data_IF_989838358751
#
_entry.id   IF_989838358751
#
_cell.length_a   1.000
_cell.length_b   1.000
_cell.length_c   1.000
_cell.angle_alpha   90.00
_cell.angle_beta   90.00
_cell.angle_gamma   90.00
#
_symmetry.space_group_name_H-M   'P 1'
#
loop_
_entity.id
_entity.type
_entity.pdbx_description
1 polymer ?
#
# COMPACT_ATOMS: atom_id res chain seq x y z
N UNK A 1 -25.77 53.01 32.72
CA UNK A 1 -26.13 51.28 32.84
C UNK A 1 -26.21 50.52 31.90
N UNK A 2 -27.25 50.70 31.36
CA UNK A 2 -28.01 49.90 30.54
C UNK A 2 -27.44 49.51 29.30
N UNK A 3 -26.54 50.40 28.50
CA UNK A 3 -25.81 50.13 27.20
C UNK A 3 -24.24 49.21 27.69
N UNK A 4 -23.38 49.37 28.73
CA UNK A 4 -22.64 48.53 29.06
C UNK A 4 -22.94 47.23 29.12
N UNK A 5 -24.09 46.84 29.81
CA UNK A 5 -24.46 45.37 29.53
C UNK A 5 -24.93 44.90 28.73
N UNK A 6 -25.50 45.67 27.37
CA UNK A 6 -26.02 45.44 26.05
C UNK A 6 -24.52 44.73 25.40
N UNK A 7 -23.43 45.86 25.70
CA UNK A 7 -21.82 45.67 24.72
C UNK A 7 -21.43 44.63 25.38
N UNK A 8 -21.65 43.98 26.71
CA UNK A 8 -21.16 42.56 27.37
C UNK A 8 -22.08 41.67 27.25
N UNK A 9 -23.14 41.75 26.54
CA UNK A 9 -23.88 40.45 26.25
C UNK A 9 -23.69 40.24 24.45
N UNK A 10 -23.37 41.38 23.86
CA UNK A 10 -23.07 40.86 22.38
C UNK A 10 -22.05 40.22 22.25
N UNK A 11 -20.88 41.03 23.41
CA UNK A 11 -19.23 40.10 22.66
C UNK A 11 -19.40 38.60 23.25
N UNK A 12 -20.02 38.47 24.38
CA UNK A 12 -20.79 37.03 24.86
C UNK A 12 -20.84 36.37 23.80
N UNK A 13 -22.03 36.48 23.18
CA UNK A 13 -22.91 36.26 22.39
C UNK A 13 -21.85 35.95 20.93
N UNK A 14 -20.89 36.90 20.32
CA UNK A 14 -20.06 36.77 19.47
C UNK A 14 -18.58 35.63 19.68
N UNK A 15 -18.21 35.68 21.12
CA UNK A 15 -17.58 34.47 21.55
C UNK A 15 -18.11 33.69 21.66
N UNK A 16 -19.07 33.42 21.83
CA UNK A 16 -20.22 31.50 21.91
C UNK A 16 -20.20 31.32 20.15
N UNK A 17 -20.49 32.39 19.05
CA UNK A 17 -20.57 31.16 17.87
C UNK A 17 -19.10 31.31 17.08
N UNK A 18 -18.23 31.77 18.05
CA UNK A 18 -16.78 31.63 17.17
C UNK A 18 -15.98 29.77 17.67
N UNK A 19 -16.36 30.03 19.35
CA UNK A 19 -16.23 28.58 19.42
C UNK A 19 -17.20 27.22 19.05
N UNK A 20 -18.19 27.56 18.11
CA UNK A 20 -18.92 27.02 17.23
C UNK A 20 -18.68 26.49 16.04
N UNK A 21 -17.71 27.34 15.10
CA UNK A 21 -17.09 27.16 14.02
C UNK A 21 -16.14 25.95 14.20
N UNK A 22 -15.01 25.41 14.83
CA UNK A 22 -14.02 24.35 14.86
C UNK A 22 -14.98 23.19 15.26
N UNK A 23 -16.07 22.68 14.40
CA UNK A 23 -16.25 20.99 14.28
C UNK A 23 -16.13 20.88 12.30
N UNK A 24 -14.86 20.86 12.08
CA UNK A 24 -15.13 19.97 10.66
C UNK A 24 -15.40 18.65 10.96
N UNK A 25 -17.05 18.01 10.53
CA UNK A 25 -16.99 17.21 10.53
C UNK A 25 -16.35 16.78 9.04
N UNK A 26 -15.29 15.74 9.60
CA UNK A 26 -14.94 14.67 8.10
C UNK A 26 -16.40 14.36 7.52
N UNK A 27 -16.32 14.90 6.34
CA UNK A 27 -17.62 14.47 5.06
C UNK A 27 -17.90 12.39 5.49
N UNK A 28 -16.66 11.85 5.70
CA UNK A 28 -16.37 10.39 5.41
C UNK A 28 -16.39 9.98 6.94
N UNK A 29 -17.62 9.36 7.53
CA UNK A 29 -17.51 8.87 8.98
C UNK A 29 -16.07 7.61 8.83
N UNK A 30 -16.04 7.42 7.77
CA UNK A 30 -14.80 6.47 8.13
C UNK A 30 -12.98 6.81 8.21
N UNK A 31 -12.80 6.75 9.73
CA UNK A 31 -11.55 7.16 10.03
C UNK A 31 -10.43 5.93 9.99
N UNK A 32 -9.96 5.96 8.77
CA UNK A 32 -8.45 5.30 8.46
C UNK A 32 -7.75 5.06 9.99
N UNK A 33 -8.49 3.39 10.30
CA UNK A 33 -6.91 2.73 11.27
C UNK A 33 -6.64 1.57 10.92
N UNK A 34 -5.87 1.16 11.64
CA UNK A 34 -5.17 -0.68 11.14
C UNK A 34 -6.06 -1.60 11.19
N UNK A 35 -7.41 -1.26 11.28
CA UNK A 35 -8.52 -2.24 11.20
C UNK A 35 -9.56 -2.08 10.08
N UNK A 36 -10.00 -0.60 9.67
CA UNK A 36 -11.16 -0.19 9.28
C UNK A 36 -10.23 0.79 8.32
N UNK A 37 -10.71 1.13 6.83
CA UNK A 37 -10.47 1.74 6.37
C UNK A 37 -10.40 1.23 4.47
N UNK A 38 -10.01 2.05 3.31
CA UNK A 38 -9.37 1.33 2.04
C UNK A 38 -8.37 1.71 1.89
N UNK A 39 -7.97 0.97 1.26
CA UNK A 39 -5.89 1.12 0.92
C UNK A 39 -5.97 0.40 -1.01
N UNK A 40 -5.40 1.13 -1.81
CA UNK A 40 -4.90 0.98 -3.00
C UNK A 40 -3.46 0.27 -2.45
N UNK A 41 -3.10 -0.99 -3.32
CA UNK A 41 -1.49 -1.50 -3.36
C UNK A 41 -1.59 -1.96 -4.65
N UNK A 42 -0.21 -2.16 -5.05
CA UNK A 42 0.02 -2.68 -6.57
C UNK A 42 0.92 -4.30 -5.94
N UNK A 43 0.84 -5.29 -6.74
CA UNK A 43 1.68 -6.68 -6.56
C UNK A 43 1.92 -6.99 -7.68
N UNK A 44 3.39 -7.22 -7.82
CA UNK A 44 3.54 -8.46 -9.31
C UNK A 44 2.89 -9.54 -9.76
N UNK A 45 2.16 -9.27 -11.27
CA UNK A 45 1.00 -10.32 -10.78
C UNK A 45 1.60 -11.82 -10.55
N UNK A 46 2.59 -12.00 -10.91
CA UNK A 46 3.36 -13.84 -9.99
C UNK A 46 2.43 -14.19 -9.03
N UNK A 47 2.51 -12.67 -7.91
CA UNK A 47 2.08 -12.97 -6.17
C UNK A 47 0.91 -13.00 -6.51
N UNK A 48 -0.13 -12.84 -7.48
CA UNK A 48 -1.90 -12.80 -7.53
C UNK A 48 -2.46 -13.64 -6.63
N UNK A 49 -2.24 -15.54 -6.26
CA UNK A 49 -2.90 -16.19 -5.78
C UNK A 49 -2.75 -15.95 -4.54
N UNK A 50 -1.44 -15.69 -4.11
CA UNK A 50 -1.16 -15.83 -2.01
C UNK A 50 -1.32 -14.40 -2.12
N UNK A 51 -1.45 -13.14 -2.63
CA UNK A 51 -1.45 -12.02 -2.02
C UNK A 51 -3.34 -11.69 -2.12
N UNK A 52 -3.85 -12.74 -3.03
CA UNK A 52 -5.10 -12.50 -2.87
C UNK A 52 -5.90 -13.68 -1.86
N UNK A 53 -5.45 -14.56 -1.39
CA UNK A 53 -5.34 -15.17 -0.27
C UNK A 53 -5.49 -14.39 0.95
N UNK A 54 -4.11 -14.17 1.32
CA UNK A 54 -4.10 -12.93 2.38
C UNK A 54 -4.98 -11.86 2.55
N UNK A 55 -5.32 -11.28 1.41
CA UNK A 55 -6.02 -10.08 1.36
C UNK A 55 -7.88 -10.45 2.19
N UNK A 56 -8.07 -11.48 1.17
CA UNK A 56 -9.32 -12.26 1.66
C UNK A 56 -9.54 -12.91 3.51
N UNK A 57 -8.11 -13.00 3.93
CA UNK A 57 -8.17 -13.50 5.20
C UNK A 57 -8.17 -12.08 6.21
N UNK A 58 -7.47 -11.33 5.72
CA UNK A 58 -7.26 -9.97 6.24
C UNK A 58 -8.79 -9.55 6.13
N UNK A 59 -9.64 -9.17 5.36
CA UNK A 59 -11.07 -8.54 5.58
C UNK A 59 -11.71 -9.23 5.86
N UNK A 60 -11.49 -10.75 5.72
CA UNK A 60 -12.63 -11.39 7.16
C UNK A 60 -12.28 -11.07 8.57
N UNK A 61 -11.25 -11.11 8.98
CA UNK A 61 -10.72 -11.08 10.41
C UNK A 61 -10.99 -9.19 10.38
N UNK A 62 -11.15 -8.25 9.87
CA UNK A 62 -11.40 -7.02 9.85
C UNK A 62 -12.47 -6.34 8.40
N UNK A 63 -13.68 -6.88 8.99
CA UNK A 63 -15.04 -6.38 8.19
C UNK A 63 -15.00 -4.93 7.78
N UNK A 64 -14.29 -4.14 8.58
CA UNK A 64 -14.63 -2.49 8.37
C UNK A 64 -12.92 -1.83 7.39
N UNK A 65 -12.39 -3.31 7.02
CA UNK A 65 -10.97 -2.39 6.19
C UNK A 65 -11.29 -3.31 4.75
N UNK A 66 -10.74 -2.39 3.46
CA UNK A 66 -10.62 -3.19 2.31
C UNK A 66 -9.76 -2.72 1.54
N UNK A 67 -8.95 -4.15 0.87
CA UNK A 67 -7.29 -4.00 0.06
C UNK A 67 -8.48 -4.13 -1.56
N UNK A 68 -7.99 -2.84 -1.63
CA UNK A 68 -7.78 -2.79 -3.33
C UNK A 68 -6.15 -3.33 -4.68
N UNK A 69 -6.08 -4.74 -4.63
CA UNK A 69 -5.14 -4.78 -5.38
C UNK A 69 -5.14 -4.80 -6.79
N UNK A 70 -3.65 -4.26 -7.50
CA UNK A 70 -3.59 -3.99 -8.76
C UNK A 70 -2.21 -5.05 -8.72
N UNK A 71 -2.94 -6.22 -9.97
CA UNK A 71 -2.30 -6.90 -10.34
C UNK A 71 -0.90 -6.39 -12.01
N UNK A 72 -0.23 -5.73 -11.71
CA UNK A 72 0.77 -5.54 -12.89
C UNK A 72 2.08 -5.96 -12.67
N UNK A 73 3.02 -5.73 -13.59
CA UNK A 73 3.96 -5.95 -13.80
C UNK A 73 5.37 -5.39 -12.90
N UNK A 74 6.45 -6.00 -12.33
CA UNK A 74 6.74 -5.26 -11.48
C UNK A 74 7.52 -3.87 -11.74
N UNK A 75 7.74 -3.95 -12.74
CA UNK A 75 8.31 -2.44 -12.93
C UNK A 75 7.34 -1.57 -13.33
N UNK A 76 5.99 -1.65 -13.13
CA UNK A 76 4.75 -1.25 -13.09
C UNK A 76 3.78 -1.08 -12.10
N UNK A 77 4.42 -1.61 -10.73
CA UNK A 77 4.00 -1.64 -9.08
C UNK A 77 5.04 -1.09 -8.74
N UNK A 78 6.44 -0.62 -9.37
CA UNK A 78 7.44 0.26 -8.68
C UNK A 78 7.20 1.50 -9.27
N UNK A 79 6.57 1.78 -10.44
CA UNK A 79 6.22 3.14 -11.07
C UNK A 79 4.80 4.06 -10.41
N UNK A 80 3.75 3.16 -10.02
CA UNK A 80 2.73 3.53 -9.43
C UNK A 80 3.26 3.84 -8.03
N UNK A 81 4.51 3.31 -7.39
CA UNK A 81 4.64 3.64 -6.29
C UNK A 81 5.64 4.88 -5.90
N UNK A 82 6.19 5.34 -7.45
CA UNK A 82 6.95 6.07 -7.90
C UNK A 82 5.84 7.43 -8.19
N UNK A 83 5.20 7.20 -8.59
CA UNK A 83 3.86 8.15 -9.19
C UNK A 83 2.75 8.52 -7.76
N UNK A 84 3.12 8.26 -6.80
CA UNK A 84 2.47 8.55 -5.32
C UNK A 84 0.95 8.03 -5.28
N UNK A 85 0.89 7.08 -6.68
CA UNK A 85 -0.55 6.53 -6.83
C UNK A 85 -1.09 5.65 -5.80
N UNK A 86 0.15 5.03 -5.33
CA UNK A 86 -0.41 3.80 -4.38
C UNK A 86 0.55 3.94 -3.39
N UNK A 87 0.40 3.31 -1.87
CA UNK A 87 1.67 3.49 -0.81
C UNK A 87 2.01 2.17 -0.26
N UNK A 88 2.30 1.31 -0.93
CA UNK A 88 2.40 -0.34 -1.05
C UNK A 88 2.39 -0.70 -2.02
N UNK A 89 3.50 -1.53 -2.36
CA UNK A 89 4.38 -2.54 -3.93
C UNK A 89 4.65 -3.71 -3.21
N UNK A 90 4.44 -4.66 -3.84
CA UNK A 90 4.93 -6.36 -3.23
C UNK A 90 5.53 -6.38 -4.79
N UNK A 91 7.22 -6.87 -4.68
CA UNK A 91 8.00 -7.03 -5.78
C UNK A 91 8.78 -7.92 -5.15
N UNK A 92 9.62 -8.61 -6.62
CA UNK A 92 10.44 -10.06 -6.16
C UNK A 92 11.23 -9.33 -6.12
N UNK A 93 12.14 -8.51 -6.33
CA UNK A 93 13.13 -7.57 -5.70
C UNK A 93 13.06 -6.24 -5.18
N UNK A 94 14.67 -5.67 -4.49
CA UNK A 94 14.62 -4.27 -4.00
C UNK A 94 14.39 -3.52 -5.18
N UNK A 95 14.56 -1.83 -4.47
CA UNK A 95 14.66 -0.89 -5.65
C UNK A 95 15.96 -0.65 -6.16
N UNK A 96 16.06 -0.44 -6.89
CA UNK A 96 17.55 0.00 -7.36
C UNK A 96 17.76 1.12 -7.01
N UNK A 97 19.59 1.54 -7.09
CA UNK A 97 20.10 2.91 -6.26
C UNK A 97 19.16 3.93 -7.53
N UNK A 98 19.02 4.16 -8.37
CA UNK A 98 18.36 5.00 -8.92
C UNK A 98 16.73 5.54 -8.73
N UNK A 99 16.00 4.23 -8.54
CA UNK A 99 14.78 4.32 -8.30
C UNK A 99 14.85 4.71 -6.79
N UNK A 100 15.77 4.03 -5.76
CA UNK A 100 15.46 4.62 -4.43
C UNK A 100 16.03 6.78 -4.51
N UNK A 101 17.12 6.75 -5.21
CA UNK A 101 17.68 7.97 -5.38
C UNK A 101 16.38 8.72 -5.91
N UNK A 102 15.63 8.82 -6.74
CA UNK A 102 14.52 8.79 -7.36
C UNK A 102 13.32 9.46 -5.82
N UNK A 103 13.01 8.54 -5.11
CA UNK A 103 12.23 8.77 -4.47
C UNK A 103 12.92 9.65 -3.13
N UNK A 104 14.35 10.04 -2.79
CA UNK A 104 14.72 10.64 -2.06
C UNK A 104 14.92 12.01 -2.38
N UNK A 105 14.90 12.10 -3.76
CA UNK A 105 14.99 13.80 -4.31
C UNK A 105 13.76 13.98 -4.34
N UNK A 106 12.30 13.24 -3.59
CA UNK A 106 11.46 13.94 -3.62
C UNK A 106 11.16 13.81 -2.34
N UNK A 107 11.83 13.83 -1.15
CA UNK A 107 11.63 13.48 0.11
C UNK A 107 10.53 12.86 0.69
N UNK A 108 10.36 11.51 -0.14
CA UNK A 108 9.97 10.02 0.10
C UNK A 108 11.11 9.22 0.45
N UNK A 109 10.79 8.32 1.55
CA UNK A 109 11.70 7.48 1.99
C UNK A 109 10.76 5.94 2.40
N UNK A 110 10.78 4.76 1.16
CA UNK A 110 10.30 3.99 1.19
C UNK A 110 11.01 3.11 2.03
N UNK A 111 10.50 1.92 2.72
CA UNK A 111 10.57 1.12 3.74
C UNK A 111 10.77 -0.16 2.57
N UNK A 112 12.01 -0.78 2.93
CA UNK A 112 11.96 -2.33 2.02
C UNK A 112 12.04 -3.01 3.30
N UNK A 113 10.64 -4.12 3.36
CA UNK A 113 10.38 -5.11 4.15
C UNK A 113 10.32 -6.59 3.17
N UNK A 114 11.24 -7.26 4.07
CA UNK A 114 11.33 -9.33 3.25
C UNK A 114 10.27 -9.89 3.91
N UNK A 115 9.46 -10.49 2.92
CA UNK A 115 8.25 -10.81 3.59
C UNK A 115 8.49 -12.17 3.56
N UNK A 116 8.75 -12.57 2.42
CA UNK A 116 9.03 -14.18 2.25
C UNK A 116 10.42 -14.27 0.92
N UNK A 117 10.59 -15.48 0.89
CA UNK A 117 11.84 -16.08 0.28
C UNK A 117 10.82 -17.15 -0.80
N UNK A 118 11.18 -16.86 -2.41
CA UNK A 118 10.13 -17.68 -3.47
C UNK A 118 11.72 -18.62 -3.82
N UNK A 119 11.26 -19.63 -4.38
CA UNK A 119 11.75 -20.59 -5.04
C UNK A 119 11.79 -21.19 -6.04
N UNK A 120 12.40 -21.59 -7.42
CA UNK A 120 12.33 -22.04 -8.24
C UNK A 120 12.57 -23.41 -8.38
N UNK A 121 11.52 -24.42 -8.88
CA UNK A 121 11.62 -26.03 -8.75
C UNK A 121 11.42 -25.94 -10.55
N UNK A 122 12.26 -27.22 -10.73
CA UNK A 122 12.42 -27.53 -12.46
C UNK A 122 11.96 -28.94 -12.12
N UNK A 123 10.52 -29.31 -13.00
CA UNK A 123 9.63 -30.43 -13.12
C UNK A 123 10.27 -31.23 -13.99
N UNK A 124 9.96 -32.53 -14.28
CA UNK A 124 10.42 -33.07 -15.80
C UNK A 124 9.14 -34.04 -15.45
N UNK A 125 8.89 -34.26 -16.89
CA UNK A 125 7.76 -35.65 -16.95
C UNK A 125 8.38 -36.66 -16.56
N UNK A 126 7.56 -37.85 -15.99
CA UNK A 126 8.01 -39.05 -15.42
C UNK A 126 8.56 -39.97 -16.05
N UNK A 127 8.22 -39.86 -17.76
CA UNK A 127 9.46 -41.02 -18.32
C UNK A 127 10.94 -39.81 -18.87
N UNK A 128 10.58 -38.87 -18.06
CA UNK A 128 12.18 -38.65 -19.10
C UNK A 128 13.11 -39.22 -18.12
N UNK A 129 14.53 -39.84 -18.89
CA UNK A 129 15.32 -40.65 -18.42
C UNK A 129 16.74 -39.44 -17.61
N UNK A 130 16.48 -38.48 -17.68
CA UNK A 130 17.30 -37.53 -17.40
C UNK A 130 16.93 -36.94 -16.07
N UNK A 131 17.34 -37.37 -15.19
CA UNK A 131 16.86 -36.83 -13.73
C UNK A 131 17.98 -35.74 -13.42
N UNK A 132 18.47 -35.65 -13.98
CA UNK A 132 19.67 -34.74 -13.33
C UNK A 132 20.19 -33.26 -14.53
N UNK A 133 20.03 -32.57 -13.97
CA UNK A 133 20.47 -31.42 -14.82
C UNK A 133 21.04 -30.14 -13.74
N UNK A 134 22.16 -29.76 -14.73
CA UNK A 134 22.93 -28.74 -14.22
C UNK A 134 22.59 -27.63 -14.29
N UNK A 135 23.22 -26.22 -13.50
CA UNK A 135 23.44 -24.99 -13.46
C UNK A 135 23.85 -25.14 -14.98
N UNK A 136 24.77 -25.05 -15.28
CA UNK A 136 25.65 -25.25 -16.85
C UNK A 136 24.19 -25.37 -17.79
N UNK A 137 23.36 -26.43 -17.78
CA UNK A 137 22.73 -26.82 -18.32
C UNK A 137 21.48 -25.88 -18.45
N UNK A 138 21.09 -25.56 -17.38
CA UNK A 138 19.94 -24.52 -17.47
C UNK A 138 20.10 -23.00 -18.05
N UNK A 139 21.97 -22.68 -18.00
CA UNK A 139 22.06 -21.61 -18.70
C UNK A 139 22.42 -21.32 -19.83
N UNK A 140 22.49 -22.35 -20.59
CA UNK A 140 22.64 -22.51 -21.78
C UNK A 140 21.15 -22.73 -22.60
N UNK A 141 19.77 -23.52 -21.75
CA UNK A 141 19.17 -23.44 -22.43
C UNK A 141 18.20 -21.90 -22.52
N UNK A 142 18.78 -21.15 -21.58
CA UNK A 142 17.96 -19.78 -21.42
C UNK A 142 18.64 -18.38 -22.16
N UNK A 143 19.84 -18.90 -22.66
CA UNK A 143 20.71 -18.19 -23.84
C UNK A 143 20.25 -18.66 -24.61
#
# INVERSE_FOLDING_TARGET
MKTVKQLQLSGLLVLLTLLSACQSKSKDGQTDTYTSGVIAIAADESFQPIVQEEIDVFEGLFPLAGIVPRYVTEVDAVNLLLKDSLRLAITSRRLTPEEMNSFNSRKFFPQEIKIATDGLALITHVGNPDSLISVKDIRRILT
#
